data_IF_318394324684
#
_entry.id   IF_318394324684
#
_cell.length_a   1.000
_cell.length_b   1.000
_cell.length_c   1.000
_cell.angle_alpha   90.00
_cell.angle_beta   90.00
_cell.angle_gamma   90.00
#
_symmetry.space_group_name_H-M   'P 1'
#
loop_
_entity.id
_entity.type
_entity.pdbx_description
1 polymer ?
#
# COMPACT_ATOMS: atom_id res chain seq x y z
N UNK A 1 14.67 -9.91 -6.48
CA UNK A 1 13.82 -9.28 -5.05
C UNK A 1 14.54 -9.12 -3.77
N UNK A 2 15.52 -10.05 -3.45
CA UNK A 2 15.83 -9.21 -1.93
C UNK A 2 16.28 -8.29 -1.78
N UNK A 3 17.61 -8.23 -3.02
CA UNK A 3 18.29 -7.21 -2.99
C UNK A 3 17.38 -5.74 -3.20
N UNK A 4 16.56 -5.73 -3.82
CA UNK A 4 14.82 -4.36 -3.53
C UNK A 4 14.76 -4.48 -2.48
N UNK A 5 14.44 -5.83 -2.00
CA UNK A 5 13.73 -5.06 -0.22
C UNK A 5 14.69 -4.66 0.55
N UNK A 6 16.06 -5.04 0.91
CA UNK A 6 16.80 -4.41 1.45
C UNK A 6 17.63 -3.28 1.43
N UNK A 7 17.60 -2.66 -0.18
CA UNK A 7 17.53 -1.35 -0.67
C UNK A 7 16.65 -0.15 -0.33
N UNK A 8 15.51 -0.97 -0.72
CA UNK A 8 14.34 0.05 -0.69
C UNK A 8 14.00 0.00 0.93
N UNK A 9 14.21 -0.89 2.07
CA UNK A 9 14.27 -0.91 3.53
C UNK A 9 14.91 0.23 4.01
N UNK A 10 16.72 0.61 3.20
CA UNK A 10 17.58 1.52 3.82
C UNK A 10 16.91 2.65 2.77
N UNK A 11 15.80 3.04 2.77
CA UNK A 11 15.78 3.99 1.96
C UNK A 11 15.89 4.29 0.46
N UNK A 12 16.70 3.50 -0.13
CA UNK A 12 17.03 3.92 -1.82
C UNK A 12 15.16 3.73 -2.11
N UNK A 13 15.22 4.93 -3.32
CA UNK A 13 14.42 4.64 -4.63
C UNK A 13 14.42 3.38 -5.71
N UNK A 14 13.72 2.17 -5.73
CA UNK A 14 14.48 1.14 -6.33
C UNK A 14 12.78 1.04 -7.31
N UNK A 15 13.39 0.06 -8.63
CA UNK A 15 12.73 -0.42 -9.21
C UNK A 15 13.17 -1.62 -9.38
N UNK A 16 11.88 -2.68 -9.18
CA UNK A 16 11.99 -4.43 -9.39
C UNK A 16 12.11 -4.29 -10.73
N UNK A 17 13.35 -5.24 -10.97
CA UNK A 17 13.24 -5.62 -12.75
C UNK A 17 13.27 -7.36 -12.58
N UNK A 18 12.03 -7.78 -13.34
CA UNK A 18 12.07 -9.26 -13.15
C UNK A 18 12.19 -9.91 -14.62
N UNK A 19 12.29 -11.02 -14.66
CA UNK A 19 11.82 -11.51 -16.40
C UNK A 19 10.18 -11.69 -16.35
N UNK A 20 9.81 -12.29 -15.06
CA UNK A 20 7.96 -12.24 -14.81
C UNK A 20 8.52 -12.00 -12.85
N UNK A 21 7.74 -11.63 -12.23
CA UNK A 21 7.21 -11.55 -10.75
C UNK A 21 6.47 -12.88 -9.90
N UNK A 22 6.87 -13.42 -9.51
CA UNK A 22 6.38 -14.96 -8.17
C UNK A 22 5.71 -13.78 -7.64
N UNK A 23 4.56 -15.24 -6.51
CA UNK A 23 4.56 -14.56 -4.80
C UNK A 23 5.50 -14.31 -3.84
N UNK A 24 6.36 -15.10 -4.44
CA UNK A 24 7.53 -14.88 -3.36
C UNK A 24 8.50 -13.52 -3.83
N UNK A 25 7.95 -13.07 -4.99
CA UNK A 25 8.61 -11.58 -5.19
C UNK A 25 8.32 -10.48 -3.96
N UNK A 26 7.16 -10.89 -3.56
CA UNK A 26 6.27 -9.49 -3.15
C UNK A 26 7.29 -8.88 -2.05
N UNK A 27 7.95 -9.06 -1.16
CA UNK A 27 8.81 -7.88 -0.43
C UNK A 27 9.49 -7.13 -1.04
N UNK A 28 10.14 -7.47 -2.19
CA UNK A 28 10.87 -6.42 -3.07
C UNK A 28 9.83 -5.95 -3.99
N UNK A 29 8.75 -6.50 -4.55
CA UNK A 29 7.96 -5.35 -4.63
C UNK A 29 7.02 -4.21 -3.83
N UNK A 30 6.93 -4.66 -2.66
CA UNK A 30 6.50 -3.89 -1.61
C UNK A 30 7.94 -3.12 -1.45
N UNK A 31 9.09 -2.95 -1.47
CA UNK A 31 9.89 -2.17 -0.84
C UNK A 31 10.61 -1.15 -2.41
N UNK A 32 9.95 -1.87 -3.30
CA UNK A 32 10.18 -0.63 -4.74
C UNK A 32 9.40 0.31 -4.86
N UNK A 33 9.69 1.35 -5.96
CA UNK A 33 8.87 2.49 -5.92
C UNK A 33 8.23 2.48 -7.38
N UNK A 34 8.42 1.00 -7.94
CA UNK A 34 7.72 0.77 -8.93
C UNK A 34 8.74 -0.99 -9.62
N UNK A 35 7.42 -1.32 -10.87
CA UNK A 35 7.90 -2.78 -11.42
C UNK A 35 8.03 -2.99 -12.76
N UNK A 36 8.86 -3.49 -13.25
CA UNK A 36 9.38 -3.58 -14.32
C UNK A 36 9.24 -5.24 -15.04
N UNK A 37 8.72 -5.61 -16.04
CA UNK A 37 9.16 -7.10 -16.25
C UNK A 37 8.76 -7.26 -17.65
N UNK A 38 9.76 -8.65 -17.85
CA UNK A 38 10.16 -8.66 -19.72
C UNK A 38 9.33 -9.54 -20.07
N UNK A 39 8.07 -9.76 -19.33
CA UNK A 39 6.75 -10.78 -19.68
C UNK A 39 5.80 -11.07 -18.79
N UNK A 40 4.57 -10.94 -19.10
CA UNK A 40 3.43 -10.69 -18.54
C UNK A 40 2.73 -10.09 -19.15
N UNK A 41 1.35 -9.35 -18.48
CA UNK A 41 0.91 -8.26 -19.25
C UNK A 41 -0.64 -7.81 -18.28
N UNK A 42 -1.60 -6.97 -18.48
CA UNK A 42 -2.51 -6.20 -17.53
C UNK A 42 -2.94 -6.88 -16.53
N UNK A 43 -2.83 -8.36 -16.44
CA UNK A 43 -3.66 -9.55 -15.25
C UNK A 43 -2.18 -10.13 -15.06
N UNK A 44 -1.05 -10.36 -15.36
CA UNK A 44 -0.10 -10.83 -14.77
C UNK A 44 0.49 -10.19 -12.57
N UNK A 45 0.68 -10.94 -12.64
CA UNK A 45 0.77 -11.34 -10.74
C UNK A 45 1.79 -10.05 -10.85
N UNK A 46 2.57 -9.51 -11.12
CA UNK A 46 3.68 -8.15 -11.21
C UNK A 46 2.35 -6.74 -11.26
N UNK A 47 1.54 -6.53 -12.90
CA UNK A 47 0.69 -5.90 -12.51
C UNK A 47 -0.61 -5.49 -11.74
N UNK A 48 -1.09 -6.80 -11.50
CA UNK A 48 -2.64 -7.00 -10.54
C UNK A 48 -1.71 -6.20 -8.99
N UNK A 49 -0.88 -6.79 -8.34
CA UNK A 49 -0.03 -6.62 -7.06
C UNK A 49 0.47 -5.39 -6.83
N UNK A 50 1.67 -5.02 -8.06
CA UNK A 50 1.67 -3.32 -8.01
C UNK A 50 0.74 -2.47 -7.81
N UNK A 51 -0.59 -2.53 -8.94
CA UNK A 51 -1.88 -1.82 -9.31
C UNK A 51 -2.54 -1.62 -7.89
N UNK A 52 -2.44 -2.57 -7.27
CA UNK A 52 -3.28 -2.91 -5.87
C UNK A 52 -2.34 -2.05 -4.78
N UNK A 53 -0.84 -1.76 -4.99
CA UNK A 53 -0.60 -0.73 -3.74
C UNK A 53 -0.12 0.18 -4.55
N UNK A 54 -0.73 0.70 -5.41
CA UNK A 54 -1.04 2.08 -6.48
C UNK A 54 0.68 2.64 -6.56
N UNK A 55 1.36 1.55 -7.42
CA UNK A 55 2.86 1.10 -7.26
C UNK A 55 2.81 1.60 -9.37
N UNK A 56 3.81 2.45 -10.02
CA UNK A 56 3.58 2.00 -11.51
C UNK A 56 4.70 0.95 -11.59
N UNK A 57 3.61 0.19 -13.01
CA UNK A 57 4.05 -1.06 -13.04
C UNK A 57 4.17 -1.15 -14.69
N UNK A 58 5.20 -1.51 -15.49
CA UNK A 58 5.25 -1.91 -16.80
C UNK A 58 5.60 -2.76 -16.96
N UNK A 59 4.41 -4.26 -17.64
CA UNK A 59 4.74 -5.46 -17.48
C UNK A 59 4.65 -5.81 -19.00
N UNK A 60 5.55 -6.58 -19.23
CA UNK A 60 5.38 -7.52 -20.88
C UNK A 60 6.39 -6.57 -21.72
N UNK A 61 7.38 -5.72 -21.32
CA UNK A 61 8.10 -5.07 -22.25
C UNK A 61 9.20 -5.94 -22.89
N UNK A 62 8.65 -6.63 -23.72
CA UNK A 62 9.02 -7.58 -24.64
C UNK A 62 10.83 -7.23 -25.02
N UNK A 63 10.88 -6.28 -25.38
CA UNK A 63 12.01 -5.63 -25.80
C UNK A 63 13.34 -5.75 -24.95
N UNK A 64 12.92 -6.34 -23.61
CA UNK A 64 14.20 -6.19 -22.92
C UNK A 64 14.82 -7.82 -22.58
N UNK A 65 15.87 -7.67 -22.51
CA UNK A 65 16.87 -9.02 -21.74
C UNK A 65 17.80 -8.93 -20.72
N UNK A 66 17.01 -9.54 -19.45
CA UNK A 66 17.65 -9.24 -18.37
C UNK A 66 18.64 -10.60 -17.93
N UNK A 67 19.81 -9.97 -18.06
CA UNK A 67 21.18 -11.12 -17.41
C UNK A 67 21.43 -10.45 -16.05
N UNK A 68 20.75 -12.01 -15.02
CA UNK A 68 21.08 -11.99 -13.47
C UNK A 68 22.35 -12.07 -13.04
N UNK A 69 22.96 -12.75 -13.98
CA UNK A 69 24.46 -12.50 -13.56
C UNK A 69 25.40 -11.36 -13.26
N UNK A 70 25.21 -10.88 -14.30
CA UNK A 70 25.91 -9.70 -15.23
C UNK A 70 25.47 -8.50 -14.46
N UNK A 71 23.74 -8.30 -14.01
CA UNK A 71 23.04 -7.54 -13.31
C UNK A 71 23.08 -6.81 -14.22
N UNK A 72 22.49 -6.74 -15.79
CA UNK A 72 21.56 -5.94 -16.44
C UNK A 72 20.68 -6.26 -17.19
N UNK A 73 20.19 -4.97 -18.02
CA UNK A 73 19.15 -4.92 -18.31
C UNK A 73 19.65 -4.45 -20.19
N UNK A 74 19.57 -4.79 -20.97
CA UNK A 74 19.86 -4.47 -22.10
C UNK A 74 18.52 -4.40 -23.59
N UNK A 75 18.48 -3.29 -24.27
CA UNK A 75 17.29 -2.57 -25.02
C UNK A 75 18.04 -2.33 -26.65
N UNK A 76 17.77 -3.15 -27.25
CA UNK A 76 18.74 -3.13 -28.36
C UNK A 76 19.77 -2.76 -28.01
N UNK A 77 21.02 -1.47 -28.22
CA UNK A 77 22.24 -1.56 -28.28
C UNK A 77 22.59 -0.98 -26.41
N UNK A 78 21.15 -0.33 -25.94
CA UNK A 78 21.44 0.18 -24.50
C UNK A 78 21.52 -1.02 -23.38
N UNK A 79 22.61 -0.74 -22.75
CA UNK A 79 22.90 -1.57 -21.70
C UNK A 79 22.68 -0.85 -20.09
N UNK A 80 21.54 -0.96 -19.46
CA UNK A 80 21.28 -0.78 -17.82
C UNK A 80 22.12 -1.35 -16.84
N UNK A 81 22.74 -0.60 -16.15
CA UNK A 81 23.68 -2.01 -14.86
C UNK A 81 22.73 -1.46 -13.79
N UNK A 82 23.01 -2.33 -12.74
CA UNK A 82 22.17 -2.15 -11.41
C UNK A 82 22.91 -1.28 -10.91
N UNK A 83 21.99 -0.06 -10.29
CA UNK A 83 22.49 0.87 -9.67
C UNK A 83 22.01 2.56 -10.52
N UNK A 84 21.83 2.29 -12.20
CA UNK A 84 21.29 3.06 -12.84
C UNK A 84 20.32 3.83 -12.81
N UNK A 85 19.97 4.89 -13.41
CA UNK A 85 18.57 5.46 -12.78
C UNK A 85 17.88 5.49 -14.07
N UNK A 86 16.46 4.65 -13.48
CA UNK A 86 15.30 4.66 -14.33
C UNK A 86 13.97 5.49 -14.12
N UNK A 87 13.31 5.67 -14.99
CA UNK A 87 12.51 5.97 -14.63
C UNK A 87 11.55 4.96 -15.53
N UNK A 88 10.02 5.06 -14.74
CA UNK A 88 8.48 4.14 -15.59
C UNK A 88 8.00 4.93 -15.39
N UNK A 89 7.03 5.29 -17.06
CA UNK A 89 5.60 5.38 -16.84
C UNK A 89 4.52 4.42 -17.05
N UNK A 90 3.92 4.19 -15.93
CA UNK A 90 2.70 3.07 -15.77
C UNK A 90 1.48 3.61 -16.20
N UNK A 91 1.50 4.81 -17.17
CA UNK A 91 0.01 4.86 -17.99
C UNK A 91 0.42 4.14 -19.53
N UNK A 92 1.58 5.01 -20.03
CA UNK A 92 2.25 5.05 -21.61
C UNK A 92 2.40 3.53 -21.51
N UNK A 93 3.56 3.24 -20.64
CA UNK A 93 4.15 1.99 -20.71
C UNK A 93 5.65 2.38 -20.79
N UNK A 94 5.47 3.84 -21.07
CA UNK A 94 7.42 4.16 -21.42
C UNK A 94 8.51 3.79 -20.16
N UNK A 95 9.59 3.31 -20.29
CA UNK A 95 10.41 3.05 -19.90
C UNK A 95 11.33 4.08 -20.04
N UNK A 96 12.34 4.59 -19.30
CA UNK A 96 13.41 5.98 -19.63
C UNK A 96 15.22 5.47 -18.69
N UNK A 97 15.83 5.67 -19.41
CA UNK A 97 17.34 4.86 -18.76
C UNK A 97 17.83 6.04 -18.32
N UNK A 98 16.73 7.01 -17.62
CA UNK A 98 17.43 8.34 -16.49
C UNK A 98 16.44 8.79 -15.33
N UNK A 99 17.00 9.65 -14.59
CA UNK A 99 15.98 9.89 -13.81
C UNK A 99 15.30 10.99 -14.46
N UNK A 100 13.87 11.37 -14.60
CA UNK A 100 13.07 12.39 -15.05
C UNK A 100 12.50 12.45 -13.40
N UNK A 101 12.17 14.32 -13.59
CA UNK A 101 11.26 14.41 -12.63
C UNK A 101 9.78 14.07 -12.62
N UNK A 102 9.60 13.86 -11.61
CA UNK A 102 8.40 12.57 -11.09
C UNK A 102 7.45 13.97 -10.92
N UNK A 103 6.39 14.19 -11.26
CA UNK A 103 5.15 15.14 -11.13
C UNK A 103 4.19 13.64 -10.10
N UNK A 104 3.85 13.99 -8.79
CA UNK A 104 2.73 13.44 -7.88
C UNK A 104 1.61 13.75 -8.50
N UNK A 105 1.19 12.37 -8.62
CA UNK A 105 -1.12 12.73 -9.13
C UNK A 105 -1.19 13.34 -8.53
N UNK A 106 -2.02 14.79 -8.89
CA UNK A 106 -2.59 15.77 -8.46
C UNK A 106 -4.04 15.36 -9.20
N UNK A 107 -4.81 16.05 -8.07
CA UNK A 107 -6.32 15.98 -8.36
C UNK A 107 -6.68 17.35 -9.05
N UNK A 108 -6.29 17.40 -10.52
CA UNK A 108 -6.51 19.00 -11.11
C UNK A 108 -8.38 19.59 -10.78
N UNK A 109 -8.01 20.84 -11.72
CA UNK A 109 -9.90 21.21 -11.83
C UNK A 109 -11.09 20.51 -12.33
N UNK A 110 -10.33 20.03 -13.80
CA UNK A 110 -11.38 19.57 -14.75
C UNK A 110 -12.05 17.74 -14.03
N UNK A 111 -10.85 17.74 -12.88
CA UNK A 111 -11.38 16.43 -12.68
C UNK A 111 -11.98 16.67 -11.46
N UNK A 112 -11.87 17.43 -10.11
CA UNK A 112 -12.98 18.02 -9.64
C UNK A 112 -13.99 18.45 -9.99
N UNK A 113 -14.37 19.28 -11.43
CA UNK A 113 -15.17 19.08 -11.78
C UNK A 113 -15.95 18.18 -11.99
N UNK A 114 -15.59 17.38 -12.77
CA UNK A 114 -16.38 15.84 -12.96
C UNK A 114 -16.93 15.30 -11.85
N UNK A 115 -16.29 15.27 -10.78
CA UNK A 115 -16.55 14.72 -9.43
C UNK A 115 -17.53 15.48 -9.05
N UNK A 116 -17.52 16.92 -8.69
CA UNK A 116 -18.92 17.68 -8.74
C UNK A 116 -20.06 17.65 -9.45
N UNK A 117 -20.44 17.22 -10.56
CA UNK A 117 -21.62 16.61 -11.28
C UNK A 117 -21.77 14.96 -10.67
N UNK A 118 -20.88 14.43 -10.79
CA UNK A 118 -20.97 13.05 -10.03
C UNK A 118 -21.82 13.36 -8.78
N UNK A 119 -21.51 13.92 -7.59
CA UNK A 119 -22.05 14.71 -6.72
C UNK A 119 -23.19 14.60 -6.70
N UNK A 120 -23.55 16.09 -7.44
CA UNK A 120 -25.05 16.10 -8.06
C UNK A 120 -26.08 15.33 -8.08
N UNK A 121 -25.57 14.16 -8.87
CA UNK A 121 -26.53 13.15 -9.40
C UNK A 121 -26.33 11.61 -8.81
N UNK A 122 -25.53 11.31 -7.83
CA UNK A 122 -25.23 10.29 -7.03
C UNK A 122 -26.50 10.29 -5.61
N UNK A 123 -26.69 9.22 -5.77
CA UNK A 123 -28.25 8.89 -4.35
C UNK A 123 -27.29 8.60 -3.26
N UNK A 124 -26.30 7.67 -3.49
CA UNK A 124 -25.77 6.71 -2.06
C UNK A 124 -24.14 7.97 -1.65
N UNK A 125 -24.51 7.89 -0.37
CA UNK A 125 -23.00 8.08 -0.01
C UNK A 125 -22.02 7.50 -0.48
N UNK A 126 -20.29 7.97 -0.38
CA UNK A 126 -19.35 7.38 -0.43
C UNK A 126 -18.76 7.02 0.91
N UNK A 127 -18.34 6.12 1.36
CA UNK A 127 -17.99 5.70 2.36
C UNK A 127 -16.83 4.75 2.72
N UNK A 128 -15.72 4.90 2.91
CA UNK A 128 -14.33 4.63 2.86
C UNK A 128 -13.80 3.48 3.64
N UNK A 129 -12.86 2.87 3.81
CA UNK A 129 -12.41 1.93 4.87
C UNK A 129 -11.31 2.65 4.91
N UNK A 130 -11.03 2.65 7.03
CA UNK A 130 -9.83 3.35 7.09
C UNK A 130 -9.61 3.01 8.65
N UNK A 131 -8.26 2.54 8.87
CA UNK A 131 -8.37 1.38 10.21
C UNK A 131 -7.40 2.24 11.60
N UNK A 132 -6.69 3.88 10.46
CA UNK A 132 -6.12 4.34 11.52
C UNK A 132 -6.17 5.99 11.51
N UNK A 133 -5.63 6.90 11.63
CA UNK A 133 -5.84 8.59 11.65
C UNK A 133 -5.34 8.99 10.23
N UNK A 134 -4.28 8.54 9.89
CA UNK A 134 -3.95 8.57 8.40
C UNK A 134 -4.38 8.25 7.37
N UNK A 135 -5.45 7.00 7.69
CA UNK A 135 -6.22 6.44 6.36
C UNK A 135 -7.20 7.18 6.25
N UNK A 136 -7.82 7.30 7.35
CA UNK A 136 -8.73 8.48 7.58
C UNK A 136 -9.00 9.76 6.95
N UNK A 137 -8.04 10.62 7.49
CA UNK A 137 -7.93 11.71 6.95
C UNK A 137 -7.47 11.83 5.57
N UNK A 138 -6.83 10.59 4.90
CA UNK A 138 -6.85 10.52 3.31
C UNK A 138 -8.01 10.34 2.75
N UNK A 139 -9.37 9.35 3.12
CA UNK A 139 -10.46 9.12 2.98
C UNK A 139 -11.24 10.25 2.67
N UNK A 140 -11.26 11.23 3.80
CA UNK A 140 -11.84 12.93 3.84
C UNK A 140 -11.62 14.00 2.91
N UNK A 141 -9.86 13.62 2.93
CA UNK A 141 -9.49 15.02 1.51
C UNK A 141 -10.17 14.31 0.31
N UNK A 142 -10.00 12.79 0.20
CA UNK A 142 -10.69 12.69 -1.13
C UNK A 142 -12.49 12.29 -1.38
N UNK A 143 -12.80 13.11 -0.05
CA UNK A 143 -14.35 13.42 -0.31
C UNK A 143 -15.66 12.08 0.29
N UNK A 144 -15.05 11.19 0.93
CA UNK A 144 -15.47 10.42 1.81
C UNK A 144 -16.42 11.21 2.86
N UNK A 145 -17.85 10.71 2.60
CA UNK A 145 -18.50 10.85 3.67
C UNK A 145 -18.99 10.39 5.34
N UNK A 146 -17.98 9.01 5.04
CA UNK A 146 -18.01 8.36 6.33
C UNK A 146 -16.79 7.58 6.41
N UNK A 147 -16.42 6.60 7.40
CA UNK A 147 -15.89 5.59 7.37
C UNK A 147 -16.96 4.55 7.60
N UNK A 148 -17.14 3.64 6.48
CA UNK A 148 -17.53 2.02 6.75
C UNK A 148 -17.55 1.10 7.06
N UNK A 149 -16.00 1.25 7.64
CA UNK A 149 -15.56 -0.09 7.84
C UNK A 149 -14.10 0.47 9.06
N UNK A 150 -14.35 0.44 10.02
CA UNK A 150 -13.20 0.73 10.83
C UNK A 150 -12.70 -0.61 11.51
N UNK A 151 -11.45 -1.98 11.21
CA UNK A 151 -11.17 -2.89 12.02
C UNK A 151 -10.58 -2.60 13.10
N UNK A 152 -10.73 -3.05 14.74
CA UNK A 152 -10.19 -2.78 15.41
C UNK A 152 -9.39 -3.83 15.51
N UNK A 153 -9.09 -4.53 14.74
CA UNK A 153 -7.83 -5.61 15.12
C UNK A 153 -6.51 -5.41 14.38
N UNK A 154 -7.05 -4.59 13.22
CA UNK A 154 -5.72 -4.12 12.01
C UNK A 154 -4.64 -3.09 12.93
N UNK A 155 -5.86 -2.24 13.97
CA UNK A 155 -5.00 -1.46 15.38
C UNK A 155 -3.77 -2.05 15.32
N UNK A 156 -3.38 -3.39 15.64
CA UNK A 156 -2.83 -4.34 16.86
C UNK A 156 -1.54 -5.23 15.91
N UNK A 157 -0.97 -4.83 14.41
CA UNK A 157 -0.46 -5.61 13.59
C UNK A 157 0.61 -4.66 13.58
N UNK A 158 0.73 -3.70 14.76
CA UNK A 158 2.33 -3.34 14.56
C UNK A 158 3.44 -3.92 15.47
N UNK A 159 4.24 -3.93 15.26
CA UNK A 159 5.42 -4.54 16.23
C UNK A 159 5.39 -4.65 17.49
N UNK A 160 5.20 -3.38 17.62
CA UNK A 160 5.00 -2.95 19.24
C UNK A 160 3.78 -2.87 19.63
N UNK A 161 2.65 -3.68 18.85
CA UNK A 161 1.66 -3.88 20.00
C UNK A 161 1.23 -5.34 19.91
N UNK A 162 1.85 -5.98 18.98
CA UNK A 162 1.66 -7.65 18.94
C UNK A 162 1.69 -8.51 19.87
N UNK A 163 3.06 -7.67 20.82
CA UNK A 163 3.00 -8.70 21.67
C UNK A 163 1.79 -8.21 23.10
N UNK A 164 1.15 -7.37 23.04
CA UNK A 164 0.17 -7.23 24.10
C UNK A 164 -0.96 -7.96 23.81
N UNK A 165 -0.98 -8.11 22.55
CA UNK A 165 -2.31 -8.99 21.67
C UNK A 165 -2.41 -10.43 21.99
N UNK A 166 -0.76 -10.84 21.95
CA UNK A 166 -0.89 -12.19 22.44
C UNK A 166 -0.78 -12.65 23.61
N UNK A 167 -0.51 -11.68 24.31
CA UNK A 167 -0.75 -11.77 25.85
C UNK A 167 -2.05 -11.72 26.56
N UNK A 168 -3.03 -11.11 25.89
CA UNK A 168 -4.18 -11.40 25.67
C UNK A 168 -4.92 -12.55 25.26
N UNK A 169 -4.14 -12.68 24.08
CA UNK A 169 -5.14 -14.43 23.59
C UNK A 169 -4.47 -15.46 24.34
N UNK A 170 -3.20 -15.54 24.77
CA UNK A 170 -2.81 -16.62 25.39
C UNK A 170 -3.06 -16.40 26.78
N UNK A 171 -3.73 -15.85 27.56
CA UNK A 171 -4.18 -15.66 28.84
C UNK A 171 -5.03 -16.93 29.38
N UNK A 172 -4.66 -17.57 30.39
CA UNK A 172 -5.18 -18.70 30.93
C UNK A 172 -6.07 -18.19 31.86
N UNK A 173 -5.76 -17.24 32.54
CA UNK A 173 -6.66 -16.24 33.67
C UNK A 173 -7.26 -15.06 33.35
N UNK A 174 -8.55 -15.09 34.18
CA UNK A 174 -9.23 -13.76 34.24
C UNK A 174 -8.04 -12.34 34.45
N UNK A 175 -7.21 -12.90 35.67
CA UNK A 175 -6.88 -11.88 35.99
C UNK A 175 -5.12 -11.40 34.86
N UNK A 176 -4.62 -12.24 34.46
CA UNK A 176 -3.84 -12.16 33.49
C UNK A 176 -4.40 -11.44 32.18
N UNK A 177 -5.59 -11.84 31.66
CA UNK A 177 -6.29 -11.22 30.73
C UNK A 177 -6.67 -9.97 31.05
N UNK A 178 -7.00 -9.60 32.00
CA UNK A 178 -7.58 -8.55 32.18
C UNK A 178 -6.26 -7.13 32.04
N UNK A 179 -4.94 -7.89 33.12
CA UNK A 179 -3.64 -7.07 32.66
C UNK A 179 -3.03 -6.54 31.17
N UNK A 180 -3.71 -7.53 30.12
CA UNK A 180 -2.77 -8.02 29.25
C UNK A 180 -4.06 -6.50 28.29
N UNK A 181 -5.01 -6.23 28.47
CA UNK A 181 -6.53 -5.65 28.23
C UNK A 181 -5.90 -4.09 28.94
N UNK A 182 -5.75 -3.97 30.05
CA UNK A 182 -5.02 -3.29 30.54
C UNK A 182 -3.97 -2.10 29.66
N UNK A 183 -2.90 -3.12 28.94
CA UNK A 183 -1.82 -2.20 28.06
C UNK A 183 -2.65 -2.24 26.86
N UNK A 184 -3.70 -3.10 26.16
CA UNK A 184 -4.22 -2.49 25.31
C UNK A 184 -4.82 -0.93 25.20
N UNK A 185 -5.60 -0.85 26.00
CA UNK A 185 -6.68 -0.44 26.11
C UNK A 185 -5.86 1.39 25.83
N UNK A 186 -4.77 1.90 26.33
CA UNK A 186 -4.79 3.00 26.23
C UNK A 186 -3.89 3.13 24.54
N UNK A 187 -3.17 1.92 24.14
CA UNK A 187 -3.21 2.04 22.52
C UNK A 187 -4.19 2.34 21.46
N UNK A 188 -5.57 1.35 21.93
CA UNK A 188 -6.44 1.89 21.63
C UNK A 188 -7.21 2.89 21.48
N UNK A 189 -7.52 3.13 22.48
CA UNK A 189 -7.95 4.68 22.90
C UNK A 189 -7.11 6.10 21.93
N UNK A 190 -6.05 5.90 21.95
CA UNK A 190 -5.26 6.73 20.85
C UNK A 190 -5.90 6.61 19.46
N UNK A 191 -5.55 5.37 18.77
CA UNK A 191 -6.12 5.30 17.23
C UNK A 191 -6.97 5.57 17.53
N UNK A 192 -8.23 5.34 17.98
CA UNK A 192 -10.02 6.01 17.99
C UNK A 192 -9.89 7.65 17.98
N UNK A 193 -8.85 7.74 18.97
CA UNK A 193 -8.93 9.75 18.93
C UNK A 193 -8.85 10.37 18.13
N UNK A 194 -7.70 9.59 17.08
CA UNK A 194 -7.02 9.80 15.75
C UNK A 194 -7.85 9.88 15.05
N UNK A 195 -8.30 8.73 14.77
CA UNK A 195 -9.57 8.40 13.63
C UNK A 195 -10.68 9.30 13.73
N UNK A 196 -11.41 9.70 14.89
CA UNK A 196 -12.65 10.47 15.69
C UNK A 196 -12.15 11.93 15.34
N UNK A 197 -11.13 12.09 15.54
CA UNK A 197 -10.69 13.73 14.94
C UNK A 197 -10.24 13.77 13.74
N UNK A 198 -9.83 12.85 12.69
CA UNK A 198 -9.60 12.90 10.95
C UNK A 198 -11.38 13.29 10.77
N UNK A 199 -12.31 12.22 11.12
CA UNK A 199 -13.18 12.06 10.81
C UNK A 199 -14.60 13.09 11.64
N UNK A 200 -14.15 13.92 12.21
CA UNK A 200 -14.81 15.07 13.06
C UNK A 200 -16.08 15.53 12.11
N UNK A 201 -17.33 15.31 12.56
CA UNK A 201 -18.72 16.02 12.06
C UNK A 201 -19.16 14.66 11.31
N UNK A 202 -18.24 13.63 10.58
CA UNK A 202 -18.63 12.02 9.82
C UNK A 202 -18.69 11.00 10.83
N UNK A 203 -19.63 10.19 10.45
CA UNK A 203 -20.05 9.09 10.64
C UNK A 203 -18.83 7.69 10.77
N UNK A 204 -18.18 7.20 11.40
CA UNK A 204 -17.10 5.97 11.91
C UNK A 204 -17.83 5.07 12.20
N UNK A 205 -18.04 4.29 11.34
CA UNK A 205 -18.78 2.06 11.98
C UNK A 205 -17.71 1.36 12.27
N UNK A 206 -17.65 1.14 12.89
CA UNK A 206 -16.40 0.46 14.23
C UNK A 206 -16.90 -0.98 14.25
N UNK A 207 -16.10 -1.76 13.43
CA UNK A 207 -16.08 -3.39 14.09
C UNK A 207 -15.20 -3.55 15.08
N UNK A 208 -15.88 -4.21 15.89
CA UNK A 208 -15.52 -4.68 17.43
C UNK A 208 -14.68 -6.21 17.22
N UNK A 209 -13.70 -5.83 17.64
CA UNK A 209 -12.73 -6.83 18.34
C UNK A 209 -13.32 -8.20 17.56
N UNK A 210 -13.19 -9.20 16.46
CA UNK A 210 -13.20 -10.36 15.96
C UNK A 210 -12.08 -11.27 16.67
N UNK A 211 -13.44 -12.27 17.56
CA UNK A 211 -12.66 -13.49 18.26
C UNK A 211 -12.91 -14.63 17.13
N UNK A 212 -11.56 -14.78 16.81
CA UNK A 212 -11.85 -16.36 15.57
C UNK A 212 -11.79 -17.72 15.77
N UNK A 213 -11.62 -17.44 17.84
CA UNK A 213 -11.64 -18.55 18.65
C UNK A 213 -13.35 -19.31 18.90
N UNK A 214 -14.22 -18.38 18.76
CA UNK A 214 -15.45 -18.59 18.94
C UNK A 214 -16.56 -18.94 17.90
N UNK A 215 -15.98 -18.92 16.53
CA UNK A 215 -16.58 -19.15 15.33
C UNK A 215 -16.67 -20.35 15.13
#
# INVERSE_FOLDING_TARGET
ADIAADRGAAGDRVVLIRFETTPDDIHGVLQSQGVLTAHGGMTSHAAVVARGMGKPCVAGARGIKIDYEARTLTVGDTVIKEGDPITLDGSTGEVFAAALPLIPPQINADFQEVLSWADETRRLGVWANADNATDAAKARELGAEGIGLCRTEHMFFGADRLPAMHEMITAETPEERKAAVDKILPMQQEDFEGVFTAMKGLPVTVRLLLSLIHI
#
